data_IF_477489787672
#
_entry.id   IF_477489787672
#
_cell.length_a   1.000
_cell.length_b   1.000
_cell.length_c   1.000
_cell.angle_alpha   90.00
_cell.angle_beta   90.00
_cell.angle_gamma   90.00
#
_symmetry.space_group_name_H-M   'P 1'
#
loop_
_entity.id
_entity.type
_entity.pdbx_description
1 polymer ?
#
# COMPACT_ATOMS: atom_id res chain seq x y z
N UNK A 1 13.84 30.43 4.66
CA UNK A 1 13.50 28.36 4.99
C UNK A 1 12.59 28.38 3.94
N UNK A 2 12.89 28.04 2.60
CA UNK A 2 12.33 27.34 1.49
C UNK A 2 12.05 26.41 1.90
N UNK A 3 10.57 26.54 2.11
CA UNK A 3 9.18 25.30 2.54
C UNK A 3 9.14 24.27 1.18
N UNK A 4 10.29 22.98 1.40
CA UNK A 4 9.93 22.33 0.28
C UNK A 4 8.75 21.61 0.20
N UNK A 5 7.27 21.95 -0.41
CA UNK A 5 6.26 21.93 0.06
C UNK A 5 6.33 20.23 -0.46
N UNK A 6 5.68 19.51 0.09
CA UNK A 6 5.44 17.86 0.42
C UNK A 6 4.59 18.03 -0.68
N UNK A 7 5.03 16.50 -1.40
CA UNK A 7 4.13 16.49 -2.79
C UNK A 7 4.39 15.07 -3.33
N UNK A 8 3.20 14.57 -3.76
CA UNK A 8 2.50 13.23 -3.75
C UNK A 8 1.86 13.17 -5.01
N UNK A 9 1.50 12.17 -5.73
CA UNK A 9 0.99 11.58 -7.08
C UNK A 9 1.25 10.25 -6.82
N UNK A 10 -0.85 9.55 -6.80
CA UNK A 10 -0.22 8.40 -6.65
C UNK A 10 -1.75 8.65 -7.61
N UNK A 11 -1.51 6.90 -8.99
CA UNK A 11 -2.13 6.86 -9.95
C UNK A 11 -1.75 5.96 -10.35
N UNK A 12 -2.94 5.21 -11.53
CA UNK A 12 -2.59 4.12 -12.59
C UNK A 12 -2.39 4.17 -13.80
N UNK A 13 -1.58 3.47 -14.61
CA UNK A 13 -1.99 3.54 -15.74
C UNK A 13 -2.54 2.11 -16.72
N UNK A 14 -3.18 2.74 -17.96
CA UNK A 14 -4.08 1.79 -18.26
C UNK A 14 -3.17 0.59 -18.75
N UNK A 15 -2.44 1.38 -19.62
CA UNK A 15 -1.66 -0.39 -20.34
C UNK A 15 -0.97 -0.89 -19.15
N UNK A 16 -0.79 -0.64 -17.76
CA UNK A 16 -0.08 -1.64 -17.08
C UNK A 16 -0.76 -1.75 -15.81
N UNK A 17 -2.05 -2.88 -16.11
CA UNK A 17 -3.02 -3.33 -15.38
C UNK A 17 -2.29 -4.18 -14.27
N UNK A 18 -2.84 -4.00 -12.82
CA UNK A 18 -2.86 -4.64 -11.62
C UNK A 18 -1.50 -3.70 -10.92
N UNK A 19 -0.79 -2.63 -11.32
CA UNK A 19 -0.30 -2.18 -10.70
C UNK A 19 0.03 -0.56 -10.55
N UNK A 20 -0.38 -0.17 -9.28
CA UNK A 20 -0.21 1.21 -9.02
C UNK A 20 1.20 1.78 -8.74
N UNK A 21 0.78 2.92 -8.96
CA UNK A 21 2.21 3.94 -9.31
C UNK A 21 2.50 5.10 -8.02
N UNK A 22 3.34 5.23 -7.17
CA UNK A 22 3.24 6.39 -6.94
C UNK A 22 5.00 7.74 -7.07
N UNK A 23 4.71 8.77 -7.13
CA UNK A 23 5.99 9.15 -6.79
C UNK A 23 5.97 10.36 -5.71
N UNK A 24 6.68 10.90 -4.60
CA UNK A 24 6.58 11.51 -3.46
C UNK A 24 7.80 12.14 -2.97
N UNK A 25 7.56 13.35 -2.17
CA UNK A 25 8.88 13.82 -1.51
C UNK A 25 7.47 14.46 -0.23
N UNK A 26 7.94 13.90 0.62
CA UNK A 26 7.56 14.06 1.87
C UNK A 26 8.84 14.35 3.12
N UNK A 27 8.42 15.64 3.89
CA UNK A 27 9.41 16.00 5.09
C UNK A 27 8.90 15.72 6.71
N UNK A 28 7.68 16.05 6.70
CA UNK A 28 7.05 15.84 8.24
C UNK A 28 6.01 14.63 7.48
N UNK A 29 6.03 14.07 6.94
CA UNK A 29 4.43 13.11 6.45
C UNK A 29 5.15 11.81 7.47
N UNK A 30 4.19 11.39 8.53
CA UNK A 30 4.08 10.03 8.97
C UNK A 30 2.84 9.04 8.52
N UNK A 31 3.20 8.02 7.88
CA UNK A 31 2.84 7.05 7.59
C UNK A 31 2.15 6.00 8.94
N UNK A 32 1.12 6.34 9.55
CA UNK A 32 0.51 5.41 10.77
C UNK A 32 0.46 3.97 10.57
N UNK A 33 0.73 3.08 11.44
CA UNK A 33 0.32 1.65 10.98
C UNK A 33 -1.00 1.39 10.29
N UNK A 34 -0.22 0.53 9.23
CA UNK A 34 -0.91 0.20 7.83
C UNK A 34 -0.81 -0.83 7.14
N UNK A 35 -1.04 -1.82 6.44
CA UNK A 35 -1.55 -2.41 5.52
C UNK A 35 -1.28 -1.95 3.52
N UNK A 36 -0.97 -2.82 2.85
CA UNK A 36 -1.37 -2.99 1.27
C UNK A 36 -1.96 -4.50 0.91
N UNK A 37 -3.13 -3.91 0.22
CA UNK A 37 -3.41 -5.28 -0.33
C UNK A 37 -2.01 -6.03 -2.17
N UNK A 38 -1.71 -4.93 -2.30
CA UNK A 38 -0.56 -5.21 -3.29
C UNK A 38 0.71 -4.89 -2.36
N UNK A 39 2.01 -5.30 -3.22
CA UNK A 39 3.31 -5.18 -2.61
C UNK A 39 3.67 -3.92 -2.81
N UNK A 40 4.97 -3.42 -1.78
CA UNK A 40 5.36 -2.20 -2.43
C UNK A 40 6.66 -2.01 -2.77
N UNK A 41 6.78 -1.52 -3.98
CA UNK A 41 8.69 -1.44 -4.14
C UNK A 41 8.97 -0.12 -4.33
N UNK A 42 9.35 0.51 -2.97
CA UNK A 42 9.93 1.76 -2.91
C UNK A 42 11.28 2.02 -2.99
N UNK A 43 11.49 3.16 -4.57
CA UNK A 43 12.89 3.02 -4.75
C UNK A 43 13.37 4.11 -4.25
N UNK A 44 14.55 4.55 -2.75
CA UNK A 44 14.58 6.02 -2.93
C UNK A 44 15.15 6.46 -3.24
N UNK A 45 15.11 8.00 -3.51
CA UNK A 45 15.74 8.53 -4.17
C UNK A 45 16.90 9.91 -3.53
N UNK A 46 16.20 10.26 -2.60
CA UNK A 46 16.98 11.12 -1.39
C UNK A 46 16.00 10.79 -0.64
N UNK A 47 17.75 11.29 0.72
CA UNK A 47 16.87 11.11 2.11
C UNK A 47 17.12 9.90 2.69
N UNK A 48 16.02 9.80 3.33
CA UNK A 48 16.19 8.57 4.38
C UNK A 48 14.56 8.11 4.85
N UNK A 49 13.82 7.04 4.22
CA UNK A 49 13.07 6.59 4.67
C UNK A 49 13.07 5.49 6.07
N UNK A 50 12.26 6.15 7.26
CA UNK A 50 12.15 5.03 8.33
C UNK A 50 11.23 4.41 8.19
N UNK A 51 10.92 3.02 8.39
CA UNK A 51 9.52 2.28 8.49
C UNK A 51 9.68 1.22 8.96
N UNK A 52 8.47 0.81 10.06
CA UNK A 52 8.79 0.04 11.20
C UNK A 52 8.25 -1.63 10.66
N UNK A 53 8.73 -2.43 10.75
CA UNK A 53 8.67 -3.92 9.91
C UNK A 53 9.05 -4.75 10.50
N UNK A 54 8.51 -5.98 10.77
CA UNK A 54 8.87 -7.12 11.52
C UNK A 54 8.88 -6.80 13.39
N UNK A 55 9.11 -5.87 13.39
CA UNK A 55 8.42 -5.35 15.32
C UNK A 55 9.74 -4.45 14.78
N UNK A 56 10.50 -4.28 13.95
CA UNK A 56 11.92 -3.25 13.92
C UNK A 56 12.04 -2.26 13.57
N UNK A 57 12.67 -1.05 13.47
CA UNK A 57 12.59 0.08 12.11
C UNK A 57 13.63 -0.67 11.40
N UNK A 58 13.52 -0.52 10.05
CA UNK A 58 14.33 -0.43 8.98
C UNK A 58 14.56 0.93 8.15
N UNK A 59 15.71 1.02 7.75
CA UNK A 59 16.08 2.55 7.11
C UNK A 59 16.28 1.94 5.73
N UNK A 60 15.87 2.98 4.79
CA UNK A 60 16.05 2.70 3.34
C UNK A 60 16.76 4.28 3.17
N UNK A 61 17.71 4.11 1.86
CA UNK A 61 18.59 5.28 1.80
C UNK A 61 18.48 5.46 0.50
N UNK A 62 19.39 6.42 -0.08
CA UNK A 62 19.07 7.05 -1.41
C UNK A 62 20.03 5.39 -1.89
N UNK A 63 19.26 4.63 -3.36
CA UNK A 63 19.82 3.64 -4.16
C UNK A 63 19.30 2.32 -3.21
N UNK A 64 18.26 2.36 -2.31
CA UNK A 64 18.02 1.47 -1.92
C UNK A 64 16.50 1.13 -1.81
N UNK A 65 16.05 0.18 -2.07
CA UNK A 65 14.21 -0.22 -1.98
C UNK A 65 14.23 -0.33 -0.34
N UNK A 66 12.60 0.01 -0.41
CA UNK A 66 11.79 -0.10 1.01
C UNK A 66 10.96 -1.68 0.31
N UNK A 67 10.83 -2.61 0.70
CA UNK A 67 10.30 -3.76 0.45
C UNK A 67 8.83 -3.89 1.33
N UNK A 68 7.76 -3.86 0.74
CA UNK A 68 6.70 -4.42 2.06
C UNK A 68 5.52 -5.41 1.23
N UNK A 69 5.56 -6.81 1.53
CA UNK A 69 4.52 -7.74 0.96
C UNK A 69 3.34 -7.42 1.57
N UNK A 70 2.12 -8.21 0.69
CA UNK A 70 0.46 -7.52 0.65
C UNK A 70 0.55 -8.12 2.62
N UNK A 71 -0.78 -7.30 2.97
CA UNK A 71 -1.25 -8.04 4.53
C UNK A 71 0.13 -7.42 5.64
N UNK A 72 1.23 -7.09 5.39
CA UNK A 72 2.51 -6.85 6.00
C UNK A 72 2.47 -5.38 6.41
N UNK A 73 2.08 -5.40 8.14
CA UNK A 73 1.56 -4.06 9.02
C UNK A 73 3.09 -3.22 8.94
N UNK A 74 3.30 -2.41 8.32
CA UNK A 74 4.48 -1.52 8.85
C UNK A 74 3.69 0.15 8.95
N UNK A 75 4.97 1.17 8.81
CA UNK A 75 4.81 2.04 9.10
C UNK A 75 5.85 3.22 8.13
N UNK A 76 6.10 4.40 8.21
CA UNK A 76 6.84 5.06 7.47
C UNK A 76 6.78 6.55 8.02
N UNK A 77 8.13 7.23 8.02
CA UNK A 77 8.68 8.40 8.40
C UNK A 77 10.22 8.86 7.86
N UNK A 78 10.33 10.23 7.77
CA UNK A 78 11.32 10.35 7.57
C UNK A 78 12.79 9.77 8.40
N UNK A 79 13.60 9.66 7.76
CA UNK A 79 15.05 9.51 8.48
C UNK A 79 16.10 10.30 8.81
N UNK A 80 16.02 11.53 7.94
CA UNK A 80 16.50 12.88 8.17
C UNK A 80 15.65 14.24 8.46
N UNK A 81 16.13 14.87 8.51
CA UNK A 81 15.31 16.82 8.44
C UNK A 81 14.63 16.86 7.03
N UNK A 82 15.63 16.70 6.35
CA UNK A 82 15.34 16.97 4.92
C UNK A 82 14.14 16.21 4.00
N UNK A 83 13.78 15.10 4.78
CA UNK A 83 12.80 14.19 4.59
C UNK A 83 13.00 12.70 3.81
N UNK A 84 12.21 12.77 2.38
CA UNK A 84 13.08 11.32 1.73
C UNK A 84 11.64 11.67 0.16
N UNK A 85 12.16 11.60 -0.76
CA UNK A 85 12.03 11.57 -1.83
C UNK A 85 12.04 10.03 -2.76
N UNK A 86 10.93 9.40 -2.99
CA UNK A 86 10.84 8.13 -3.32
C UNK A 86 10.28 8.01 -4.94
N UNK A 87 10.09 6.79 -5.51
CA UNK A 87 9.20 6.29 -6.54
C UNK A 87 8.66 4.72 -6.21
N UNK A 88 7.73 4.37 -5.95
CA UNK A 88 6.97 3.20 -6.24
C UNK A 88 6.24 2.71 -6.71
N UNK A 89 6.12 1.34 -7.23
CA UNK A 89 5.41 0.44 -7.40
C UNK A 89 4.84 -0.22 -7.02
N UNK A 90 3.48 -0.84 -6.86
CA UNK A 90 2.40 -1.45 -5.84
C UNK A 90 2.25 -2.73 -7.21
N UNK A 91 2.92 -3.67 -7.46
CA UNK A 91 1.83 -4.45 -8.65
C UNK A 91 1.11 -5.75 -7.41
N UNK A 92 -0.07 -5.90 -7.89
CA UNK A 92 -0.51 -6.97 -6.90
C UNK A 92 -0.07 -8.36 -7.31
N UNK A 93 -0.68 -9.14 -5.95
CA UNK A 93 -0.36 -10.33 -6.16
C UNK A 93 0.00 -10.99 -7.04
N UNK A 94 -1.10 -10.89 -8.20
CA UNK A 94 -1.37 -11.89 -9.35
C UNK A 94 -0.30 -11.64 -10.38
N UNK A 95 0.27 -10.18 -10.33
CA UNK A 95 1.38 -9.36 -11.74
C UNK A 95 2.26 -10.24 -10.54
N UNK A 96 2.87 -10.60 -9.62
CA UNK A 96 4.09 -10.78 -9.13
C UNK A 96 3.77 -12.39 -9.16
N UNK A 97 2.87 -13.72 -8.67
CA UNK A 97 2.64 -14.71 -8.95
C UNK A 97 2.91 -14.90 -10.37
N UNK A 98 2.79 -14.63 -11.16
CA UNK A 98 2.97 -14.43 -12.63
C UNK A 98 4.64 -14.64 -13.26
N UNK A 99 5.15 -13.27 -12.81
CA UNK A 99 6.74 -13.28 -12.81
C UNK A 99 7.32 -13.97 -12.35
N UNK A 100 7.08 -14.51 -10.97
CA UNK A 100 7.75 -15.73 -10.68
C UNK A 100 7.58 -17.00 -10.98
N UNK A 101 6.65 -17.48 -11.64
CA UNK A 101 6.18 -18.47 -12.28
C UNK A 101 7.35 -18.83 -13.17
N UNK A 102 7.18 -17.72 -14.28
CA UNK A 102 7.50 -17.35 -15.71
C UNK A 102 9.47 -17.83 -15.12
N UNK A 103 10.11 -17.01 -14.05
CA UNK A 103 11.44 -16.57 -13.72
C UNK A 103 12.56 -16.90 -13.04
N UNK A 104 11.57 -17.86 -11.88
CA UNK A 104 11.90 -17.94 -10.86
C UNK A 104 11.66 -19.63 -10.34
N UNK A 105 12.02 -20.19 -9.50
CA UNK A 105 11.98 -21.43 -8.77
C UNK A 105 11.35 -21.51 -7.50
N UNK A 106 10.93 -20.24 -7.09
CA UNK A 106 9.93 -20.42 -5.59
C UNK A 106 8.44 -21.18 -5.95
N UNK A 107 8.58 -21.90 -5.02
CA UNK A 107 7.20 -22.81 -4.55
C UNK A 107 6.37 -22.45 -3.43
N UNK A 108 5.10 -22.17 -4.00
CA UNK A 108 3.97 -21.42 -2.77
C UNK A 108 3.85 -19.92 -3.21
N UNK A 109 3.40 -19.47 -2.44
CA UNK A 109 3.08 -17.89 -2.40
C UNK A 109 4.43 -17.22 -2.77
N UNK A 110 5.01 -15.91 -3.63
CA UNK A 110 6.31 -15.86 -3.52
C UNK A 110 6.01 -14.45 -2.90
N UNK A 111 7.08 -13.93 -2.41
CA UNK A 111 7.59 -12.49 -1.83
C UNK A 111 8.63 -12.49 -1.25
N UNK A 112 8.90 -11.06 -0.74
CA UNK A 112 10.26 -10.92 -0.44
C UNK A 112 10.75 -10.88 1.08
N UNK A 113 12.26 -11.49 1.10
CA UNK A 113 12.48 -11.61 2.29
C UNK A 113 13.13 -11.05 3.16
N UNK A 114 13.99 -10.23 2.74
CA UNK A 114 13.77 -8.33 3.63
C UNK A 114 13.01 -7.52 3.22
N UNK A 115 13.25 -6.60 4.02
CA UNK A 115 12.41 -5.29 4.04
C UNK A 115 12.76 -4.48 3.50
N UNK A 116 14.19 -4.34 3.17
CA UNK A 116 15.01 -3.62 2.45
C UNK A 116 16.30 -4.43 1.45
N UNK A 117 16.90 -3.70 0.63
CA UNK A 117 17.37 -3.95 -0.37
C UNK A 117 18.24 -2.84 -0.69
N UNK A 118 19.32 -3.48 -0.32
CA UNK A 118 20.46 -2.07 -1.33
C UNK A 118 20.97 -2.68 -2.96
N UNK A 119 20.18 -2.44 -3.65
CA UNK A 119 20.16 -2.32 -5.06
C UNK A 119 20.29 -0.77 -6.11
N UNK A 120 21.13 -0.33 -6.64
CA UNK A 120 21.27 1.30 -7.04
C UNK A 120 20.65 0.87 -8.28
N UNK A 121 21.08 -0.02 -8.66
CA UNK A 121 20.40 -0.81 -10.42
C UNK A 121 18.73 -0.95 -10.30
N UNK A 122 18.66 -2.26 -9.33
CA UNK A 122 16.91 -2.30 -9.52
C UNK A 122 16.60 -0.73 -8.67
N UNK A 123 16.84 -0.20 -8.10
CA UNK A 123 16.07 1.69 -7.42
C UNK A 123 15.94 2.01 -9.22
N UNK A 124 17.03 2.09 -9.39
CA UNK A 124 17.18 2.75 -10.78
C UNK A 124 15.93 1.82 -11.97
N UNK A 125 15.72 1.18 -12.05
CA UNK A 125 14.77 0.55 -12.63
C UNK A 125 13.36 0.67 -12.39
N UNK A 126 13.37 0.82 -11.12
CA UNK A 126 11.99 1.16 -10.73
C UNK A 126 11.06 2.87 -11.26
N UNK A 127 12.76 3.96 -10.72
CA UNK A 127 12.45 4.62 -11.66
C UNK A 127 12.29 4.78 -13.31
N UNK A 128 13.00 4.16 -13.99
CA UNK A 128 12.74 3.96 -15.05
C UNK A 128 11.47 3.72 -15.28
N UNK A 129 10.76 2.54 -14.81
CA UNK A 129 9.14 2.05 -14.75
C UNK A 129 8.09 3.38 -14.84
N UNK A 130 8.45 4.37 -13.91
CA UNK A 130 7.37 5.45 -13.57
C UNK A 130 8.29 6.14 -14.71
N UNK A 131 9.11 6.47 -15.38
CA UNK A 131 9.13 7.62 -16.40
C UNK A 131 8.60 6.93 -17.52
N UNK A 132 8.99 5.72 -18.30
CA UNK A 132 8.42 5.43 -19.05
C UNK A 132 6.54 5.34 -19.36
N UNK A 133 6.04 5.23 -17.88
CA UNK A 133 4.76 5.57 -17.87
C UNK A 133 4.02 7.10 -17.55
N UNK A 134 5.17 7.91 -17.20
CA UNK A 134 4.94 9.25 -18.07
C UNK A 134 5.38 9.66 -19.18
N UNK A 135 6.18 9.24 -20.02
CA UNK A 135 6.34 8.97 -21.24
C UNK A 135 5.15 8.39 -22.79
N UNK A 136 4.62 7.97 -21.98
CA UNK A 136 3.49 6.78 -22.42
C UNK A 136 4.37 5.67 -23.12
N UNK A 137 4.83 5.16 -22.84
CA UNK A 137 5.62 3.89 -23.50
C UNK A 137 5.65 2.76 -22.61
N UNK A 138 4.20 2.10 -23.22
CA UNK A 138 3.16 0.91 -22.58
C UNK A 138 4.74 0.20 -22.63
N UNK A 139 5.13 -0.82 -23.65
CA UNK A 139 6.18 -1.45 -23.54
C UNK A 139 7.47 -1.79 -22.79
N UNK A 140 7.88 -0.23 -22.75
CA UNK A 140 9.02 -0.04 -21.82
C UNK A 140 8.58 -0.15 -20.29
N UNK A 141 7.27 0.52 -19.93
CA UNK A 141 7.00 0.57 -18.16
C UNK A 141 6.99 -1.21 -18.03
N UNK A 142 6.06 -2.23 -18.70
CA UNK A 142 5.84 -3.29 -18.74
C UNK A 142 7.09 -4.21 -18.62
N UNK A 143 8.10 -4.18 -19.60
CA UNK A 143 9.24 -5.24 -19.26
C UNK A 143 9.69 -4.44 -18.78
N UNK A 144 10.36 -2.93 -18.31
CA UNK A 144 11.39 -2.60 -16.83
C UNK A 144 10.42 -3.33 -15.88
N UNK A 145 9.12 -3.40 -15.61
CA UNK A 145 8.30 -4.00 -14.16
C UNK A 145 8.98 -5.54 -14.10
N UNK A 146 8.68 -6.53 -15.04
CA UNK A 146 9.11 -7.47 -15.42
C UNK A 146 10.30 -7.69 -15.18
N UNK A 147 11.35 -6.82 -15.69
CA UNK A 147 12.53 -7.03 -14.83
C UNK A 147 13.03 -6.75 -13.90
N UNK A 148 12.56 -5.76 -13.18
CA UNK A 148 12.89 -5.49 -12.02
C UNK A 148 11.95 -6.32 -11.03
N UNK A 149 11.21 -6.60 -11.14
CA UNK A 149 10.56 -7.65 -10.53
C UNK A 149 11.18 -9.18 -10.38
N UNK A 150 11.60 -9.87 -11.57
CA UNK A 150 12.25 -10.83 -11.90
C UNK A 150 13.76 -10.67 -10.74
N UNK A 151 14.26 -9.56 -10.87
CA UNK A 151 15.51 -9.38 -10.52
C UNK A 151 15.38 -9.71 -8.79
N UNK A 152 14.63 -8.46 -8.32
CA UNK A 152 14.32 -8.42 -6.86
C UNK A 152 13.87 -9.99 -6.29
N UNK A 153 12.69 -11.01 -6.75
CA UNK A 153 12.74 -12.07 -6.26
C UNK A 153 13.88 -13.14 -6.46
N UNK A 154 14.74 -12.86 -7.44
CA UNK A 154 16.05 -14.11 -7.32
C UNK A 154 16.75 -13.40 -6.23
N UNK A 155 17.39 -12.10 -6.09
CA UNK A 155 17.98 -11.71 -4.94
C UNK A 155 17.55 -11.93 -3.38
N UNK A 156 16.45 -11.83 -3.50
CA UNK A 156 15.40 -11.43 -2.22
C UNK A 156 13.85 -12.05 -2.25
N UNK A 157 13.75 -13.13 -3.24
CA UNK A 157 12.61 -13.95 -3.23
C UNK A 157 12.65 -15.31 -2.47
N UNK A 158 11.57 -15.23 -1.51
CA UNK A 158 11.25 -16.59 -0.86
C UNK A 158 9.88 -16.84 -0.56
N UNK A 159 9.45 -18.25 -0.40
CA UNK A 159 8.23 -18.26 -0.38
C UNK A 159 7.45 -17.78 1.16
N UNK A 160 6.28 -16.76 1.27
CA UNK A 160 5.68 -16.38 2.18
C UNK A 160 5.53 -17.17 3.44
N UNK A 161 5.62 -16.86 4.43
CA UNK A 161 5.03 -18.32 5.11
C UNK A 161 3.67 -18.48 4.97
N UNK A 162 2.90 -19.69 4.25
CA UNK A 162 1.47 -19.73 4.51
C UNK A 162 1.60 -19.49 6.14
N UNK A 163 0.12 -18.37 6.23
CA UNK A 163 -0.37 -17.75 7.53
C UNK A 163 -0.82 -19.30 8.09
N UNK A 164 -0.17 -20.05 8.31
CA UNK A 164 -1.25 -21.44 9.45
C UNK A 164 -1.03 -20.45 10.43
N UNK A 165 -1.81 -19.62 11.26
CA UNK A 165 -2.20 -19.14 12.29
C UNK A 165 -2.83 -20.28 13.02
N UNK A 166 -2.08 -21.31 13.71
CA UNK A 166 -1.91 -22.53 14.20
C UNK A 166 -1.81 -21.97 16.23
N UNK A 167 -2.24 -21.02 16.79
CA UNK A 167 -2.32 -20.50 17.94
C UNK A 167 -3.39 -20.42 18.12
N UNK A 168 -4.21 -21.33 19.43
CA UNK A 168 -5.81 -21.41 19.80
C UNK A 168 -6.54 -20.02 19.85
N UNK A 169 -5.77 -18.75 20.10
CA UNK A 169 -6.39 -17.31 19.43
C UNK A 169 -6.55 -17.15 18.10
N UNK A 170 -6.04 -18.00 17.12
CA UNK A 170 -6.17 -18.10 15.46
C UNK A 170 -7.94 -17.75 15.17
N UNK A 171 -8.67 -19.10 15.45
CA UNK A 171 -10.27 -19.20 14.57
C UNK A 171 -11.12 -17.67 15.31
N UNK A 172 -10.65 -17.06 17.23
CA UNK A 172 -11.18 -16.31 17.41
C UNK A 172 -10.99 -14.77 16.59
N UNK A 173 -9.85 -14.14 16.53
CA UNK A 173 -9.01 -13.43 15.65
C UNK A 173 -9.36 -13.35 13.82
N UNK A 174 -9.95 -14.49 13.56
CA UNK A 174 -10.43 -14.74 12.26
C UNK A 174 -12.02 -13.87 12.40
N UNK A 175 -12.96 -14.67 13.15
CA UNK A 175 -14.37 -14.89 13.29
C UNK A 175 -14.04 -12.89 13.73
N UNK A 176 -13.79 -12.34 14.43
CA UNK A 176 -14.01 -11.28 15.00
C UNK A 176 -13.05 -10.09 13.95
N UNK A 177 -12.17 -10.45 12.89
CA UNK A 177 -12.13 -9.85 11.60
C UNK A 177 -13.73 -9.63 10.33
N UNK A 178 -14.01 -10.85 10.51
CA UNK A 178 -15.10 -11.21 9.93
C UNK A 178 -16.39 -10.33 10.35
N UNK A 179 -16.79 -9.93 11.20
CA UNK A 179 -17.48 -9.33 11.99
C UNK A 179 -16.97 -7.83 11.31
N UNK A 180 -16.47 -7.40 11.80
CA UNK A 180 -15.26 -5.98 11.82
C UNK A 180 -15.58 -6.04 10.31
N UNK A 181 -15.21 -7.03 9.32
CA UNK A 181 -15.69 -6.78 7.92
C UNK A 181 -17.20 -6.50 7.65
N UNK A 182 -18.05 -7.00 8.12
CA UNK A 182 -19.60 -7.29 7.52
C UNK A 182 -20.13 -6.09 8.62
N UNK A 183 -19.48 -5.43 9.85
CA UNK A 183 -20.43 -4.46 10.59
C UNK A 183 -19.26 -3.24 10.45
N UNK A 184 -18.73 -3.14 9.41
CA UNK A 184 -17.17 -2.06 9.43
C UNK A 184 -18.08 -0.86 9.26
N UNK A 185 -19.40 -0.47 9.29
CA UNK A 185 -20.25 0.61 9.49
C UNK A 185 -20.65 1.44 10.77
N UNK A 186 -20.96 0.02 11.37
CA UNK A 186 -21.62 0.21 12.84
C UNK A 186 -20.93 -0.93 13.63
N UNK A 187 -19.53 -0.64 13.79
CA UNK A 187 -19.06 -2.30 14.82
C UNK A 187 -19.25 -2.14 16.35
N UNK A 188 -19.42 -3.58 16.39
CA UNK A 188 -20.05 -4.10 17.98
C UNK A 188 -18.33 -2.91 18.82
N UNK A 189 -19.18 -3.02 19.82
CA UNK A 189 -17.87 -2.58 21.38
C UNK A 189 -16.96 -3.39 21.26
N UNK A 190 -15.91 -3.64 21.90
CA UNK A 190 -14.38 -4.60 22.45
C UNK A 190 -15.17 -5.74 23.01
N UNK A 191 -16.11 -5.02 24.46
CA UNK A 191 -16.78 -5.95 25.30
C UNK A 191 -18.12 -7.18 24.46
N UNK A 192 -18.80 -5.95 23.71
CA UNK A 192 -19.68 -6.88 22.88
C UNK A 192 -19.07 -8.33 22.00
N UNK A 193 -17.92 -7.86 21.21
CA UNK A 193 -17.07 -8.93 20.56
C UNK A 193 -16.35 -9.26 21.16
N UNK A 194 -16.27 -9.47 21.95
CA UNK A 194 -15.34 -10.70 23.10
C UNK A 194 -16.29 -11.28 23.19
N UNK A 195 -17.57 -10.89 24.24
CA UNK A 195 -18.37 -11.89 24.43
C UNK A 195 -19.63 -12.72 23.52
N UNK A 196 -19.75 -12.05 22.38
CA UNK A 196 -20.20 -13.24 21.17
C UNK A 196 -19.77 -14.05 20.68
N UNK A 197 -17.67 -13.80 21.30
CA UNK A 197 -16.83 -15.00 21.15
C UNK A 197 -16.47 -16.03 21.62
N UNK A 198 -17.20 -15.72 22.88
CA UNK A 198 -16.40 -16.29 24.10
C UNK A 198 -15.58 -16.30 24.56
N UNK A 199 -14.95 -14.98 24.74
CA UNK A 199 -13.39 -14.57 25.16
C UNK A 199 -13.47 -13.12 25.90
N UNK A 200 -12.56 -12.99 26.58
CA UNK A 200 -12.41 -11.50 27.15
C UNK A 200 -11.23 -10.54 26.27
N UNK A 201 -11.67 -9.11 26.84
CA UNK A 201 -11.59 -8.26 25.74
C UNK A 201 -9.52 -8.36 25.47
N UNK A 202 -9.25 -8.42 26.99
CA UNK A 202 -8.20 -8.38 26.23
C UNK A 202 -7.11 -9.85 25.59
N UNK A 203 -7.64 -10.75 25.91
CA UNK A 203 -7.84 -11.85 25.33
C UNK A 203 -7.82 -11.61 23.71
N UNK A 204 -8.99 -11.38 23.44
CA UNK A 204 -9.15 -11.12 21.75
C UNK A 204 -8.26 -9.84 21.58
N UNK A 205 -7.89 -8.67 21.84
CA UNK A 205 -6.94 -7.71 22.13
C UNK A 205 -5.45 -8.96 21.32
N UNK A 206 -5.00 -9.45 22.12
CA UNK A 206 -3.26 -10.17 21.84
C UNK A 206 -3.92 -11.24 20.55
N UNK A 207 -4.94 -11.90 21.02
CA UNK A 207 -4.98 -12.36 19.68
C UNK A 207 -5.30 -12.37 18.37
N UNK A 208 -5.89 -11.29 18.27
CA UNK A 208 -6.27 -10.29 16.98
C UNK A 208 -4.80 -9.81 16.83
N UNK A 209 -4.19 -8.98 17.38
CA UNK A 209 -2.82 -8.44 17.19
C UNK A 209 -1.79 -9.47 16.93
N UNK A 210 -1.43 -10.58 17.17
CA UNK A 210 -1.13 -11.94 16.98
C UNK A 210 -0.98 -12.97 15.65
N UNK A 211 -2.58 -12.26 15.31
CA UNK A 211 -2.71 -13.30 14.23
C UNK A 211 -2.67 -11.63 12.95
N UNK A 212 -2.79 -10.54 12.89
CA UNK A 212 -2.67 -9.28 12.03
C UNK A 212 -2.13 -8.37 12.54
N UNK A 213 -0.93 -8.75 13.65
CA UNK A 213 0.11 -7.13 13.52
C UNK A 213 -0.61 -6.46 14.89
N UNK A 214 -1.86 -5.78 14.61
CA UNK A 214 -2.24 -4.71 15.00
C UNK A 214 -3.68 -5.08 15.76
N UNK A 215 -3.75 -4.20 16.71
CA UNK A 215 -4.78 -4.27 16.81
C UNK A 215 -6.79 -4.15 16.40
N UNK A 216 -7.58 -4.86 16.91
CA UNK A 216 -8.79 -4.13 16.06
C UNK A 216 -9.25 -2.87 15.26
N UNK A 217 -9.12 -2.24 16.32
CA UNK A 217 -9.39 -0.48 16.12
C UNK A 217 -8.81 -0.12 14.60
N UNK A 218 -7.12 -0.25 15.23
CA UNK A 218 -6.38 0.40 13.83
C UNK A 218 -6.80 -0.39 12.59
N UNK A 219 -6.63 -2.00 12.67
CA UNK A 219 -6.76 -2.59 11.38
C UNK A 219 -8.74 -2.06 10.95
N UNK A 220 -9.43 -1.85 11.81
CA UNK A 220 -11.12 -1.98 11.19
C UNK A 220 -10.64 -0.21 10.67
N UNK A 221 -9.90 0.85 10.90
CA UNK A 221 -9.56 1.65 10.47
C UNK A 221 -9.04 2.16 9.04
N UNK A 222 -7.94 0.96 9.06
CA UNK A 222 -6.89 0.42 7.65
C UNK A 222 -8.02 -0.03 6.82
N UNK A 223 -8.62 -1.24 7.19
CA UNK A 223 -10.18 -2.03 6.22
C UNK A 223 -10.76 -1.04 5.53
N UNK A 224 -11.25 0.22 6.51
CA UNK A 224 -12.45 1.62 6.00
C UNK A 224 -11.53 2.01 4.90
N UNK A 225 -10.40 2.29 5.33
CA UNK A 225 -9.69 3.32 4.10
C UNK A 225 -9.23 2.40 2.53
N UNK A 226 -8.94 0.99 2.63
CA UNK A 226 -8.92 0.22 1.66
C UNK A 226 -10.32 -0.37 0.50
N UNK A 227 -11.76 -0.27 1.94
CA UNK A 227 -12.90 0.00 0.98
C UNK A 227 -13.04 1.30 0.55
N UNK A 228 -12.66 2.04 1.04
CA UNK A 228 -12.88 3.50 0.38
C UNK A 228 -12.31 3.94 -0.84
N UNK A 229 -10.74 3.21 -0.69
CA UNK A 229 -10.44 3.23 -2.30
C UNK A 229 -10.78 2.31 -3.51
N UNK A 230 -11.60 1.55 -2.85
CA UNK A 230 -12.22 0.79 -3.94
C UNK A 230 -13.58 1.40 -4.62
N UNK A 231 -13.92 1.71 -3.58
CA UNK A 231 -15.15 3.10 -3.95
C UNK A 231 -14.58 4.07 -4.82
N UNK A 232 -13.50 4.64 -4.76
CA UNK A 232 -13.11 5.92 -5.19
C UNK A 232 -12.50 5.68 -6.85
N UNK A 233 -11.91 4.22 -6.73
CA UNK A 233 -11.59 3.84 -8.37
C UNK A 233 -12.80 3.18 -8.92
N UNK A 234 -13.88 3.09 -8.49
CA UNK A 234 -15.16 2.82 -9.19
C UNK A 234 -16.26 4.00 -9.39
N UNK A 235 -16.12 5.27 -9.02
CA UNK A 235 -16.30 7.15 -8.94
C UNK A 235 -17.20 7.54 -8.38
N UNK A 236 -17.06 6.63 -7.15
CA UNK A 236 -18.03 6.64 -5.75
C UNK A 236 -17.67 8.05 -4.95
N UNK A 237 -18.03 8.99 -4.77
CA UNK A 237 -17.53 10.79 -4.47
C UNK A 237 -16.81 10.20 -2.80
N UNK A 238 -15.77 11.25 -2.63
CA UNK A 238 -15.20 11.16 -1.09
C UNK A 238 -16.34 10.79 0.29
N UNK A 239 -17.28 12.04 0.17
CA UNK A 239 -18.43 12.00 0.98
C UNK A 239 -19.00 10.41 0.96
N UNK A 240 -19.72 10.23 0.02
CA UNK A 240 -20.48 8.78 -0.11
C UNK A 240 -19.46 7.74 0.44
N UNK A 241 -18.51 8.00 -0.24
CA UNK A 241 -17.18 6.77 0.02
C UNK A 241 -17.05 6.83 2.17
N UNK A 242 -16.90 7.91 2.36
CA UNK A 242 -16.91 8.23 4.03
C UNK A 242 -18.21 7.44 4.76
N UNK A 243 -19.10 7.82 4.47
CA UNK A 243 -20.87 7.27 4.72
C UNK A 243 -20.80 5.73 4.40
N UNK A 244 -20.11 5.20 3.47
CA UNK A 244 -20.76 3.94 3.29
C UNK A 244 -19.51 2.96 4.28
N UNK A 245 -18.45 3.37 4.65
CA UNK A 245 -17.18 2.82 4.99
C UNK A 245 -17.11 3.03 6.31
N UNK A 246 -18.04 3.87 7.37
CA UNK A 246 -18.47 4.14 8.48
C UNK A 246 -17.09 5.11 9.19
N UNK A 247 -16.79 6.07 8.48
CA UNK A 247 -16.46 7.50 8.60
C UNK A 247 -17.62 8.31 9.15
N UNK A 248 -17.36 8.88 9.84
CA UNK A 248 -18.47 10.20 10.64
C UNK A 248 -18.86 11.23 9.32
N UNK A 249 -17.73 11.82 8.62
CA UNK A 249 -17.85 12.34 8.01
C UNK A 249 -16.78 12.55 6.50
N UNK A 250 -16.86 13.36 5.31
CA UNK A 250 -15.93 13.23 4.42
C UNK A 250 -14.33 13.99 5.18
N UNK A 251 -14.25 14.96 6.36
CA UNK A 251 -12.95 15.09 6.95
C UNK A 251 -12.50 13.95 7.86
N UNK A 252 -13.57 13.18 8.38
CA UNK A 252 -12.76 12.17 8.86
C UNK A 252 -11.91 11.07 8.12
N UNK A 253 -13.06 10.91 6.45
CA UNK A 253 -11.59 9.97 5.74
C UNK A 253 -11.09 10.88 5.35
N UNK A 254 -10.70 12.03 5.20
CA UNK A 254 -9.82 12.82 4.58
C UNK A 254 -8.49 12.65 5.82
N UNK A 255 -8.58 12.75 7.02
CA UNK A 255 -7.54 12.54 7.34
C UNK A 255 -6.81 11.26 7.66
N UNK A 256 -7.76 10.27 8.30
CA UNK A 256 -7.05 8.62 7.92
C UNK A 256 -6.50 8.32 6.04
N UNK A 257 -7.38 8.88 5.37
CA UNK A 257 -6.81 8.50 4.06
C UNK A 257 -5.99 8.58 3.89
N UNK A 258 -5.63 10.30 3.56
CA UNK A 258 -4.38 10.80 3.76
C UNK A 258 -2.75 10.67 4.31
N UNK A 259 -3.34 9.89 5.64
CA UNK A 259 -2.47 9.39 6.65
C UNK A 259 -2.07 7.86 6.09
N UNK A 260 -2.58 7.27 5.77
CA UNK A 260 -2.47 5.93 5.43
C UNK A 260 -1.92 5.63 3.95
N UNK A 261 -2.39 6.51 2.81
CA UNK A 261 -2.29 6.72 1.49
C UNK A 261 -1.12 7.35 1.08
N UNK A 262 -1.15 8.02 1.69
CA UNK A 262 -0.29 9.36 1.07
C UNK A 262 -0.80 10.42 0.46
N UNK A 263 -1.98 10.74 -0.30
CA UNK A 263 -2.54 11.35 -0.82
C UNK A 263 -4.19 11.65 -0.14
N UNK A 264 -5.01 12.69 -0.48
CA UNK A 264 -6.11 13.26 -0.41
C UNK A 264 -7.38 12.27 -0.75
N UNK A 265 -7.94 11.60 -0.62
CA UNK A 265 -9.51 10.50 -1.29
C UNK A 265 -9.55 11.64 -2.71
N UNK A 266 -9.62 12.76 -2.20
CA UNK A 266 -9.80 13.48 -3.65
C UNK A 266 -8.82 13.61 -4.98
N UNK A 267 -7.97 13.71 -4.66
CA UNK A 267 -6.56 13.70 -5.94
C UNK A 267 -6.71 12.24 -5.95
N UNK A 268 -6.66 11.17 -5.11
CA UNK A 268 -6.68 9.90 -5.55
C UNK A 268 -7.80 9.20 -6.51
N UNK A 269 -8.99 9.79 -6.22
CA UNK A 269 -9.96 9.69 -7.60
C UNK A 269 -9.66 10.56 -8.47
N UNK A 270 -9.16 11.48 -8.67
CA UNK A 270 -9.58 12.08 -9.80
C UNK A 270 -8.02 11.45 -10.77
N UNK A 271 -7.26 11.12 -10.13
CA UNK A 271 -5.94 9.68 -10.92
C UNK A 271 -6.51 8.87 -11.13
N UNK A 272 -7.63 8.05 -10.80
CA UNK A 272 -8.36 7.16 -11.20
C UNK A 272 -9.43 7.37 -12.72
N UNK A 273 -10.23 8.19 -12.58
CA UNK A 273 -11.55 8.72 -13.00
C UNK A 273 -11.15 9.84 -14.22
N UNK A 274 -9.81 10.47 -14.38
CA UNK A 274 -9.33 11.00 -15.02
C UNK A 274 -8.71 10.82 -16.85
N UNK A 275 -8.71 8.97 -16.93
CA UNK A 275 -8.29 8.87 -17.88
C UNK A 275 -9.11 8.92 -18.91
N UNK A 276 -10.60 9.06 -18.29
CA UNK A 276 -11.68 8.87 -19.08
C UNK A 276 -12.09 10.21 -20.12
N UNK A 277 -11.34 11.53 -20.19
CA UNK A 277 -11.89 12.97 -20.40
C UNK A 277 -10.50 13.50 -21.17
N UNK A 278 -9.52 13.22 -21.35
CA UNK A 278 -8.03 13.38 -21.66
C UNK A 278 -8.16 13.06 -23.48
N UNK A 279 -9.30 13.00 -24.05
CA UNK A 279 -9.09 12.22 -25.40
C UNK A 279 -9.69 13.42 -26.75
N UNK A 280 -10.16 14.22 -25.91
CA UNK A 280 -10.84 15.39 -26.53
C UNK A 280 -10.37 16.99 -26.95
N UNK A 281 -9.12 17.26 -25.87
CA UNK A 281 -8.93 18.64 -26.03
C UNK A 281 -7.34 19.02 -26.68
N UNK A 282 -6.69 18.24 -27.91
CA UNK A 282 -5.87 17.97 -28.19
C UNK A 282 -5.71 18.29 -30.23
N UNK A 283 -7.02 18.77 -30.57
CA UNK A 283 -7.24 19.16 -31.68
C UNK A 283 -7.93 20.38 -31.84
N UNK A 284 -7.50 21.55 -31.94
CA UNK A 284 -8.31 22.92 -31.89
C UNK A 284 -7.52 23.95 -31.83
N UNK A 285 -6.40 24.21 -32.47
CA UNK A 285 -5.42 25.53 -33.25
C UNK A 285 -4.85 25.63 -34.37
N UNK A 286 -5.35 25.36 -35.15
CA UNK A 286 -4.65 25.74 -35.98
C UNK A 286 -5.00 27.46 -36.25
N UNK A 287 -3.74 28.20 -36.41
CA UNK A 287 -3.17 29.11 -37.86
C UNK A 287 -1.98 29.13 -37.99
#
# INVERSE_FOLDING_TARGET
MAGSAERARHWRYAELPGVDLLRATYVEKKFVRHTHEHFVIAAIADGVEIFRHGGADQYAGPGALALVNPDTPHTGRAGVPEGWRYGAVYPSPDVVAEIAAETTTIRGTPGFVTPVLEDPYAAGLVHRVLRAVDEGNALAADTLLRVVVTRLLRLNGGPLPQRAVRTAGSPVAARARAVLEERMADPPTLERLSADLGTSPFALLRAFRSAYGMPPHTWLTDARVRRARGLLDTGTTPAAAAVAVGFTDQPHLNRHFSRIVGVPPGAYQRERTGGADDGSRTRGRRM
#
